data_IF_240995925843
#
_entry.id   IF_240995925843
#
_cell.length_a   1.000
_cell.length_b   1.000
_cell.length_c   1.000
_cell.angle_alpha   90.00
_cell.angle_beta   90.00
_cell.angle_gamma   90.00
#
_symmetry.space_group_name_H-M   'P 1'
#
loop_
_entity.id
_entity.type
_entity.pdbx_description
1 polymer ?
#
# COMPACT_ATOMS: atom_id res chain seq x y z
N UNK A 1 3.85 -52.65 47.25
CA UNK A 1 3.86 -51.30 46.40
C UNK A 1 4.06 -50.67 45.30
N UNK A 2 3.22 -50.35 44.45
CA UNK A 2 2.71 -49.85 43.27
C UNK A 2 3.11 -48.62 42.97
N UNK A 3 4.25 -48.31 42.05
CA UNK A 3 4.49 -47.18 41.39
C UNK A 3 3.82 -47.27 40.01
N UNK A 4 2.68 -46.25 40.32
CA UNK A 4 2.01 -45.28 39.11
C UNK A 4 2.69 -44.77 38.80
N UNK A 5 3.16 -44.83 37.12
CA UNK A 5 3.32 -44.03 36.54
C UNK A 5 2.86 -42.99 35.73
N UNK A 6 2.19 -41.81 35.87
CA UNK A 6 1.29 -41.00 34.91
C UNK A 6 1.82 -40.68 33.85
N UNK A 7 1.46 -41.23 32.74
CA UNK A 7 1.43 -41.02 31.48
C UNK A 7 1.06 -39.34 31.23
N UNK A 8 1.74 -38.37 30.94
CA UNK A 8 0.77 -37.43 30.15
C UNK A 8 1.26 -37.42 28.99
N UNK A 9 0.09 -37.56 28.37
CA UNK A 9 -0.19 -37.42 26.85
C UNK A 9 0.06 -35.75 26.34
N UNK A 10 1.36 -36.03 25.33
CA UNK A 10 1.88 -34.93 24.83
C UNK A 10 0.97 -34.23 23.70
N UNK A 11 -0.25 -33.63 24.06
CA UNK A 11 -1.19 -33.20 22.82
C UNK A 11 -1.77 -31.84 23.40
N UNK A 12 -1.09 -31.04 23.74
CA UNK A 12 -1.96 -30.06 24.37
C UNK A 12 -0.91 -28.71 23.89
N UNK A 13 0.11 -28.99 23.09
CA UNK A 13 0.77 -27.34 22.88
C UNK A 13 0.36 -27.37 21.67
N UNK A 14 -0.53 -26.72 20.88
CA UNK A 14 -0.72 -26.38 19.62
C UNK A 14 -2.18 -25.47 19.17
N UNK A 15 -2.27 -24.66 20.27
CA UNK A 15 -3.53 -23.76 19.63
C UNK A 15 -3.58 -22.53 20.85
N UNK A 16 -1.97 -21.41 19.85
CA UNK A 16 -2.24 -20.15 20.26
C UNK A 16 -2.50 -19.46 19.02
N UNK A 17 -3.24 -19.65 18.35
CA UNK A 17 -3.85 -18.56 17.33
C UNK A 17 -3.38 -17.00 17.94
N UNK A 18 -2.09 -16.68 17.98
CA UNK A 18 -2.41 -15.04 18.43
C UNK A 18 -3.02 -14.30 17.62
N UNK A 19 -4.92 -13.91 17.71
CA UNK A 19 -5.04 -13.40 17.07
C UNK A 19 -4.39 -11.59 17.19
N UNK A 20 -4.26 -10.88 16.21
CA UNK A 20 -3.15 -9.82 16.13
C UNK A 20 -4.59 -8.58 16.75
N UNK A 21 -4.75 -9.07 18.44
CA UNK A 21 -5.00 -7.38 18.62
C UNK A 21 -4.33 -6.35 18.58
N UNK A 22 -5.43 -5.62 17.72
CA UNK A 22 -5.45 -3.98 18.59
C UNK A 22 -4.51 -2.98 18.84
N UNK A 23 -4.62 -2.17 17.83
CA UNK A 23 -4.58 -0.68 18.64
C UNK A 23 -2.64 -0.37 18.11
N UNK A 24 -1.72 -1.25 17.94
CA UNK A 24 -0.77 -0.82 17.59
C UNK A 24 -0.22 -0.52 16.09
N UNK A 25 -0.15 0.92 16.07
CA UNK A 25 0.12 1.95 14.88
C UNK A 25 0.92 1.07 14.16
N UNK A 26 0.78 1.01 12.72
CA UNK A 26 1.73 0.76 11.79
C UNK A 26 2.66 0.67 12.24
N UNK A 27 4.03 0.41 12.54
CA UNK A 27 5.43 0.88 12.17
C UNK A 27 5.60 1.66 11.07
N UNK A 28 6.16 2.82 10.79
CA UNK A 28 6.29 3.73 9.90
C UNK A 28 7.53 2.76 9.15
N UNK A 29 7.35 2.81 7.41
CA UNK A 29 7.79 2.44 6.38
C UNK A 29 9.23 2.60 6.39
N UNK A 30 9.80 4.02 6.61
CA UNK A 30 11.11 4.28 6.85
C UNK A 30 11.47 3.16 8.12
N UNK A 31 10.89 2.97 9.16
CA UNK A 31 11.49 2.19 10.13
C UNK A 31 11.34 1.10 9.81
N UNK A 32 10.60 0.10 8.89
CA UNK A 32 10.88 -1.17 8.22
C UNK A 32 12.06 -0.79 6.90
N UNK A 33 12.29 0.18 6.63
CA UNK A 33 12.96 -0.42 5.14
C UNK A 33 14.39 -0.05 5.94
N UNK A 34 14.33 0.58 6.81
CA UNK A 34 15.68 1.20 8.09
C UNK A 34 16.40 -0.69 8.30
N UNK A 35 15.73 -1.40 8.82
CA UNK A 35 15.52 -3.00 9.47
C UNK A 35 16.17 -3.84 8.24
N UNK A 36 15.08 -3.38 7.57
CA UNK A 36 16.04 -4.69 6.22
C UNK A 36 16.72 -4.60 5.77
N UNK A 37 17.79 -2.55 5.59
CA UNK A 37 18.78 -2.42 4.67
C UNK A 37 19.78 -3.39 5.48
N UNK A 38 19.27 -3.43 6.78
CA UNK A 38 20.62 -4.05 7.96
C UNK A 38 20.74 -5.74 7.66
N UNK A 39 19.55 -6.18 7.86
CA UNK A 39 19.30 -7.43 6.98
C UNK A 39 19.67 -7.76 6.02
N UNK A 40 19.19 -7.34 4.80
CA UNK A 40 20.10 -7.03 3.58
C UNK A 40 21.89 -7.15 3.42
N UNK A 41 22.26 -6.40 4.11
CA UNK A 41 23.31 -6.16 4.06
C UNK A 41 23.95 -7.08 4.63
N UNK A 42 23.60 -7.81 5.85
CA UNK A 42 23.96 -9.01 6.57
C UNK A 42 24.37 -9.91 5.83
N UNK A 43 23.07 -10.35 4.83
CA UNK A 43 22.95 -11.93 3.85
C UNK A 43 23.46 -11.29 2.84
N UNK A 44 23.98 -10.53 2.27
CA UNK A 44 24.53 -9.98 0.73
C UNK A 44 23.93 -9.49 0.11
N UNK A 45 22.94 -9.20 -0.22
CA UNK A 45 21.59 -9.53 -1.15
C UNK A 45 22.02 -7.82 -1.47
N UNK A 46 23.13 -7.73 -2.39
CA UNK A 46 23.47 -6.64 -3.22
C UNK A 46 22.19 -5.44 -3.99
N UNK A 47 21.61 -6.89 -4.39
CA UNK A 47 20.32 -5.86 -5.12
C UNK A 47 19.42 -5.47 -4.40
N UNK A 48 18.67 -6.16 -3.17
CA UNK A 48 18.00 -5.90 -2.55
C UNK A 48 18.36 -4.73 -1.55
N UNK A 49 19.66 -4.64 -0.88
CA UNK A 49 20.31 -3.33 -0.14
C UNK A 49 19.88 -1.97 -1.34
N UNK A 50 20.65 -2.36 -2.42
CA UNK A 50 20.59 -1.04 -3.20
C UNK A 50 19.83 -0.77 -3.96
N UNK A 51 18.08 -1.34 -3.92
CA UNK A 51 16.43 -0.82 -4.01
C UNK A 51 16.41 -0.11 -2.60
N UNK A 52 16.78 -0.59 -1.68
CA UNK A 52 16.09 -0.69 0.04
C UNK A 52 16.76 0.85 0.29
N UNK A 53 18.36 1.13 -0.08
CA UNK A 53 18.86 2.35 0.05
C UNK A 53 18.41 3.18 -0.56
N UNK A 54 18.33 2.79 -1.92
CA UNK A 54 17.09 4.09 -2.94
C UNK A 54 16.07 4.74 -2.80
N UNK A 55 15.21 3.45 -2.15
CA UNK A 55 13.90 4.17 -1.35
C UNK A 55 14.38 5.30 -0.21
N UNK A 56 14.62 4.48 0.85
CA UNK A 56 15.65 5.45 1.57
C UNK A 56 15.66 6.62 1.50
N UNK A 57 16.70 6.62 0.38
CA UNK A 57 16.73 8.47 -0.02
C UNK A 57 16.36 9.40 -0.55
N UNK A 58 15.02 8.63 -0.75
CA UNK A 58 14.24 9.07 -1.69
C UNK A 58 12.89 9.58 -0.38
N UNK A 59 12.91 9.09 0.33
CA UNK A 59 11.93 9.20 1.45
C UNK A 59 12.62 10.25 2.48
N UNK A 60 13.74 9.98 2.78
CA UNK A 60 14.88 11.09 3.32
C UNK A 60 14.84 12.74 2.74
N UNK A 61 14.95 13.07 1.53
CA UNK A 61 15.40 13.95 0.64
C UNK A 61 13.51 14.37 0.57
N UNK A 62 12.58 13.92 0.60
CA UNK A 62 11.27 14.45 1.14
C UNK A 62 11.05 15.12 2.54
N UNK A 63 11.72 14.30 3.17
CA UNK A 63 11.47 14.78 5.21
C UNK A 63 13.21 16.05 5.06
N UNK A 64 13.82 16.25 4.14
CA UNK A 64 14.54 16.92 4.20
C UNK A 64 13.81 18.67 3.62
N UNK A 65 13.16 18.39 2.63
CA UNK A 65 12.56 19.39 1.34
C UNK A 65 10.90 20.04 2.94
N UNK A 66 10.83 19.37 3.12
CA UNK A 66 9.43 19.45 3.72
C UNK A 66 10.01 19.78 5.36
N UNK A 67 11.31 19.81 5.97
CA UNK A 67 11.66 19.87 7.41
C UNK A 67 11.38 19.51 8.47
N UNK A 68 10.18 18.60 7.89
CA UNK A 68 9.24 18.13 8.78
C UNK A 68 9.22 16.68 8.88
N UNK A 69 8.77 15.61 9.69
CA UNK A 69 8.87 14.27 9.87
C UNK A 69 7.62 13.80 8.63
N UNK A 70 7.91 12.61 7.77
CA UNK A 70 7.18 12.07 6.66
C UNK A 70 5.96 11.49 7.81
N UNK A 71 4.67 11.69 7.29
CA UNK A 71 3.31 10.98 7.63
C UNK A 71 3.04 9.84 7.19
N UNK A 72 2.25 8.52 7.44
CA UNK A 72 2.30 7.65 7.07
C UNK A 72 1.85 7.38 5.18
N UNK A 73 1.11 8.82 5.26
CA UNK A 73 0.19 8.89 3.32
C UNK A 73 1.34 9.56 2.77
N UNK A 74 2.57 10.64 3.71
CA UNK A 74 3.58 10.87 2.49
C UNK A 74 4.03 9.89 2.00
N UNK A 75 4.87 8.55 3.04
CA UNK A 75 5.65 7.97 2.82
C UNK A 75 5.11 6.79 2.12
N UNK A 76 3.78 6.42 1.92
CA UNK A 76 3.20 5.35 0.97
C UNK A 76 3.21 6.53 -0.45
N UNK A 77 2.52 7.91 -0.98
CA UNK A 77 2.93 8.13 -2.07
C UNK A 77 4.07 8.01 -2.67
N UNK A 78 5.25 8.69 -1.89
CA UNK A 78 6.79 8.23 -2.02
C UNK A 78 6.56 7.24 -2.90
N UNK A 79 6.25 6.17 -2.14
CA UNK A 79 6.65 4.49 -2.55
C UNK A 79 6.16 4.39 -3.80
N UNK A 80 4.49 4.87 -4.10
CA UNK A 80 3.79 4.83 -5.12
C UNK A 80 4.10 5.64 -6.10
N UNK A 81 4.86 6.22 -6.12
CA UNK A 81 5.33 7.31 -7.15
C UNK A 81 6.56 6.49 -7.33
N UNK A 82 7.71 6.20 -6.64
CA UNK A 82 8.58 5.37 -6.98
C UNK A 82 8.38 4.24 -7.95
N UNK A 83 7.17 3.53 -7.86
CA UNK A 83 6.68 2.27 -8.26
C UNK A 83 6.43 2.86 -9.99
N UNK A 84 5.57 4.01 -9.97
CA UNK A 84 4.88 4.23 -10.90
C UNK A 84 6.33 4.92 -12.18
N UNK A 85 7.57 4.96 -11.95
CA UNK A 85 8.34 5.85 -12.79
C UNK A 85 9.58 4.15 -12.83
N UNK A 86 9.80 3.02 -11.72
CA UNK A 86 9.42 2.21 -12.86
C UNK A 86 8.54 1.67 -13.78
N UNK A 87 7.75 1.36 -13.80
CA UNK A 87 6.56 0.83 -14.58
C UNK A 87 7.08 1.54 -15.73
N UNK A 88 7.08 3.19 -15.98
CA UNK A 88 7.64 3.67 -17.18
C UNK A 88 9.04 3.36 -17.83
N UNK A 89 9.57 2.81 -16.89
CA UNK A 89 11.04 2.49 -17.01
C UNK A 89 10.59 0.75 -17.51
N UNK A 90 10.10 -0.14 -17.14
CA UNK A 90 9.50 -1.33 -17.64
C UNK A 90 8.97 -1.17 -18.83
N UNK A 91 8.56 -0.49 -19.29
CA UNK A 91 7.93 -0.32 -20.51
C UNK A 91 8.88 0.09 -21.66
N UNK A 92 9.67 1.19 -20.97
CA UNK A 92 11.24 1.73 -22.04
C UNK A 92 11.78 0.88 -22.46
N UNK A 93 12.57 -0.18 -21.84
CA UNK A 93 13.48 -1.09 -21.93
C UNK A 93 12.61 -2.29 -22.56
N UNK A 94 11.28 -2.28 -22.33
CA UNK A 94 10.71 -3.43 -23.24
C UNK A 94 10.52 -3.42 -24.87
N UNK A 95 9.94 -1.96 -25.10
CA UNK A 95 10.25 -1.28 -26.24
C UNK A 95 11.67 -1.18 -26.96
N UNK A 96 12.58 -1.11 -26.11
CA UNK A 96 13.52 -1.03 -26.47
C UNK A 96 14.73 -1.96 -26.26
N UNK A 97 14.00 -3.04 -26.39
CA UNK A 97 14.26 -4.91 -26.54
C UNK A 97 15.48 -5.25 -25.82
N UNK A 98 15.31 -4.40 -24.28
CA UNK A 98 16.20 -4.75 -23.23
C UNK A 98 15.37 -5.59 -21.92
N UNK A 99 15.11 -6.79 -22.30
CA UNK A 99 13.75 -7.50 -21.60
C UNK A 99 15.18 -7.95 -20.21
N UNK A 100 16.18 -7.99 -20.03
CA UNK A 100 16.81 -7.87 -18.86
C UNK A 100 16.66 -6.97 -17.61
N UNK A 101 16.93 -6.01 -18.57
CA UNK A 101 16.53 -4.71 -17.65
C UNK A 101 14.91 -4.38 -17.36
N UNK A 102 14.26 -4.80 -18.19
CA UNK A 102 13.13 -4.91 -17.32
C UNK A 102 12.23 -5.36 -16.93
N UNK A 103 12.94 -6.79 -16.54
CA UNK A 103 12.48 -7.70 -15.47
C UNK A 103 13.48 -7.13 -14.07
N UNK A 104 14.40 -6.80 -14.02
CA UNK A 104 15.24 -6.29 -12.92
C UNK A 104 14.41 -4.80 -12.67
N UNK A 105 13.76 -3.77 -12.87
CA UNK A 105 12.96 -3.77 -12.56
C UNK A 105 11.35 -3.80 -12.12
N UNK A 106 11.00 -4.86 -12.77
CA UNK A 106 9.72 -5.46 -12.42
C UNK A 106 10.20 -6.15 -10.81
N UNK A 107 11.13 -6.66 -10.81
CA UNK A 107 12.11 -7.46 -9.06
C UNK A 107 11.56 -6.15 -8.42
N UNK A 108 11.93 -4.94 -8.56
CA UNK A 108 12.31 -3.81 -7.92
C UNK A 108 10.99 -3.27 -7.50
N UNK A 109 9.74 -3.21 -8.50
CA UNK A 109 8.65 -2.65 -8.29
C UNK A 109 7.89 -4.00 -7.12
N UNK A 110 8.16 -5.21 -7.07
CA UNK A 110 7.69 -5.97 -6.45
C UNK A 110 8.20 -6.17 -4.82
N UNK A 111 9.42 -5.38 -4.64
CA UNK A 111 11.07 -5.34 -3.23
C UNK A 111 9.69 -4.20 -3.08
N UNK A 112 9.54 -3.29 -3.53
CA UNK A 112 8.80 -1.81 -2.85
C UNK A 112 6.88 -2.03 -2.53
N UNK A 113 6.74 -2.53 -3.38
CA UNK A 113 5.06 -3.20 -2.83
C UNK A 113 5.06 -3.98 -1.82
N UNK A 114 5.87 -4.73 -1.46
CA UNK A 114 6.18 -5.05 -0.41
C UNK A 114 5.98 -4.03 0.97
N UNK A 115 6.55 -3.05 1.20
CA UNK A 115 6.51 -2.15 1.76
C UNK A 115 4.89 -1.39 2.04
N UNK A 116 4.05 -1.34 0.86
CA UNK A 116 2.80 -0.91 0.97
C UNK A 116 1.71 -1.19 1.63
N UNK A 117 0.46 -0.67 2.26
CA UNK A 117 -0.19 -1.26 2.80
C UNK A 117 -1.51 -2.31 1.89
N UNK A 118 -1.73 -3.22 2.28
CA UNK A 118 -2.36 -3.96 1.17
C UNK A 118 -3.63 -3.16 0.13
N UNK A 119 -3.88 -3.11 -0.89
CA UNK A 119 -4.72 -2.78 -2.18
C UNK A 119 -6.21 -3.03 -1.22
N UNK A 120 -6.77 -1.87 -1.22
CA UNK A 120 -8.28 -2.13 -1.03
C UNK A 120 -8.78 -3.05 -1.84
N UNK A 121 -9.75 -3.90 -1.97
CA UNK A 121 -10.58 -4.80 -2.29
C UNK A 121 -11.45 -4.32 -2.89
N UNK A 122 -11.84 -4.54 -4.11
CA UNK A 122 -13.14 -3.91 -4.64
C UNK A 122 -14.37 -3.48 -3.85
N UNK A 123 -14.95 -3.76 -3.21
CA UNK A 123 -15.82 -4.17 -2.30
C UNK A 123 -15.59 -2.88 -1.01
N UNK A 124 -14.28 -2.83 -0.48
CA UNK A 124 -14.05 -1.75 0.34
C UNK A 124 -13.86 -0.18 -0.27
N UNK A 125 -13.34 -0.05 -1.49
CA UNK A 125 -13.77 0.79 -2.50
C UNK A 125 -14.80 1.26 -2.70
N UNK A 126 -15.39 0.50 -3.27
CA UNK A 126 -16.83 0.61 -3.83
C UNK A 126 -17.99 1.32 -2.26
N UNK A 127 -17.48 0.57 -0.92
CA UNK A 127 -17.92 1.64 0.03
C UNK A 127 -17.20 2.89 0.27
N UNK A 128 -15.90 3.32 0.11
CA UNK A 128 -16.13 4.56 0.05
C UNK A 128 -16.19 5.53 -0.91
N UNK A 129 -16.54 4.76 -2.26
CA UNK A 129 -17.10 5.43 -3.39
C UNK A 129 -18.60 6.04 -3.35
N UNK A 130 -19.07 5.10 -2.93
CA UNK A 130 -20.72 5.31 -2.32
C UNK A 130 -20.82 6.19 -1.32
N UNK A 131 -20.09 5.73 -0.63
CA UNK A 131 -20.19 7.05 0.64
C UNK A 131 -19.76 8.36 0.60
N UNK A 132 -18.88 8.47 -0.36
CA UNK A 132 -17.88 9.66 -1.00
C UNK A 132 -19.49 10.62 -1.87
N UNK A 133 -20.43 9.78 -2.55
CA UNK A 133 -21.31 10.63 -3.59
C UNK A 133 -22.24 10.26 -2.89
N UNK A 134 -22.64 9.58 -1.86
CA UNK A 134 -24.05 9.90 -0.92
C UNK A 134 -23.82 11.33 0.05
N UNK A 135 -22.71 11.74 0.24
CA UNK A 135 -22.12 12.35 1.23
C UNK A 135 -22.30 14.10 -0.21
N UNK A 136 -21.48 13.68 -1.27
CA UNK A 136 -22.01 15.19 -2.15
C UNK A 136 -23.73 15.26 -2.20
N UNK A 137 -24.33 14.55 -2.44
CA UNK A 137 -25.88 14.16 -2.80
C UNK A 137 -26.44 14.80 -1.86
N UNK A 138 -26.40 14.65 -0.61
CA UNK A 138 -26.84 14.96 0.71
C UNK A 138 -27.09 16.74 0.76
N UNK A 139 -26.15 17.68 0.36
CA UNK A 139 -25.76 18.92 -0.20
C UNK A 139 -26.97 19.51 -1.64
N UNK A 140 -28.22 18.51 -1.48
CA UNK A 140 -29.25 18.63 -2.63
C UNK A 140 -28.87 19.05 -3.73
N UNK A 141 -28.07 18.40 -4.57
CA UNK A 141 -27.63 18.59 -5.96
C UNK A 141 -28.10 16.99 -6.23
N UNK A 142 -28.55 17.28 -7.40
CA UNK A 142 -28.51 15.53 -8.42
C UNK A 142 -27.01 15.97 -8.94
N UNK A 143 -26.39 14.29 -8.80
CA UNK A 143 -25.12 14.62 -9.17
C UNK A 143 -25.23 13.69 -10.67
N UNK A 144 -24.51 14.18 -11.52
CA UNK A 144 -24.69 13.75 -12.78
C UNK A 144 -23.00 13.28 -13.18
N UNK A 145 -22.62 13.05 -14.45
CA UNK A 145 -21.35 12.86 -14.95
C UNK A 145 -20.07 14.05 -15.35
N UNK A 146 -21.05 15.15 -15.03
CA UNK A 146 -20.34 16.48 -14.97
C UNK A 146 -19.83 16.99 -13.52
N UNK A 147 -20.35 16.13 -13.14
CA UNK A 147 -19.63 16.09 -11.02
C UNK A 147 -18.39 15.52 -11.27
N UNK A 148 -17.91 14.46 -12.44
CA UNK A 148 -16.71 13.43 -11.95
C UNK A 148 -15.59 14.50 -11.24
N UNK A 149 -15.29 15.55 -11.47
CA UNK A 149 -14.03 16.22 -10.89
C UNK A 149 -14.09 16.22 -8.95
N UNK A 150 -15.65 16.57 -8.93
CA UNK A 150 -15.80 17.29 -7.68
C UNK A 150 -15.71 15.72 -6.80
N UNK A 151 -16.76 14.70 -7.07
CA UNK A 151 -16.40 13.60 -6.56
C UNK A 151 -15.70 12.43 -6.71
N UNK A 152 -14.71 12.79 -7.60
CA UNK A 152 -12.81 12.21 -7.31
C UNK A 152 -12.03 13.15 -6.21
N UNK A 153 -12.26 14.00 -6.10
CA UNK A 153 -11.26 14.89 -4.78
C UNK A 153 -11.90 14.21 -3.71
N UNK A 154 -13.06 14.23 -3.41
CA UNK A 154 -13.60 13.83 -2.04
C UNK A 154 -13.90 12.09 -1.64
N UNK A 155 -13.68 11.09 -3.01
CA UNK A 155 -13.31 10.37 -2.94
C UNK A 155 -11.85 9.64 -2.37
N UNK A 156 -11.03 10.67 -3.32
CA UNK A 156 -9.32 10.40 -2.88
C UNK A 156 -9.21 11.12 -1.20
N UNK A 157 -9.86 12.08 -0.72
CA UNK A 157 -9.55 12.28 0.65
C UNK A 157 -9.69 11.44 1.24
N UNK A 158 -11.03 10.54 0.97
CA UNK A 158 -11.48 9.65 1.65
C UNK A 158 -10.76 8.51 1.83
N UNK A 159 -10.07 7.96 0.91
CA UNK A 159 -9.14 6.93 0.79
C UNK A 159 -7.72 7.15 1.10
N UNK A 160 -7.43 8.52 1.16
CA UNK A 160 -5.96 8.82 2.20
C UNK A 160 -6.73 8.72 3.41
N UNK A 161 -7.96 9.38 4.34
CA UNK A 161 -7.84 9.48 5.41
C UNK A 161 -8.32 7.99 6.14
N UNK A 162 -9.02 7.26 5.29
CA UNK A 162 -8.94 5.83 5.62
C UNK A 162 -7.60 4.83 5.39
N UNK A 163 -6.61 5.26 4.75
CA UNK A 163 -5.33 4.47 5.10
C UNK A 163 -5.55 3.43 3.93
N UNK A 164 -5.98 3.26 2.87
CA UNK A 164 -6.36 3.12 1.98
C UNK A 164 -5.82 2.81 0.93
N UNK A 165 -5.01 1.60 -0.24
CA UNK A 165 -4.50 1.74 -1.30
C UNK A 165 -5.56 1.46 -2.06
N UNK A 166 -5.74 2.12 -3.16
CA UNK A 166 -6.77 2.05 -3.94
C UNK A 166 -6.11 2.39 -5.53
N UNK A 167 -6.29 1.05 -6.52
CA UNK A 167 -5.98 1.57 -8.20
C UNK A 167 -6.65 2.83 -8.56
N UNK A 168 -6.23 3.72 -9.04
CA UNK A 168 -6.99 5.44 -9.36
C UNK A 168 -7.81 4.74 -10.79
N UNK A 169 -7.21 3.70 -11.51
CA UNK A 169 -8.22 3.18 -12.67
C UNK A 169 -9.47 3.20 -12.10
N UNK A 170 -9.49 2.16 -11.31
CA UNK A 170 -10.70 1.26 -10.88
C UNK A 170 -11.37 2.37 -9.99
N UNK A 171 -10.95 3.24 -9.11
CA UNK A 171 -11.73 4.35 -8.19
C UNK A 171 -12.71 5.26 -9.28
N UNK A 172 -12.00 5.73 -10.23
CA UNK A 172 -12.12 6.17 -11.49
C UNK A 172 -13.79 5.65 -12.27
N UNK A 173 -13.42 4.65 -13.18
CA UNK A 173 -14.56 3.84 -12.89
C UNK A 173 -15.57 3.60 -12.48
N UNK A 174 -15.42 3.42 -11.17
CA UNK A 174 -16.04 3.28 -9.82
C UNK A 174 -17.34 4.47 -9.97
N UNK A 175 -16.68 5.74 -9.37
CA UNK A 175 -17.34 6.91 -9.55
C UNK A 175 -17.82 7.26 -11.04
N UNK A 176 -17.67 6.98 -11.85
CA UNK A 176 -17.97 7.34 -13.28
C UNK A 176 -19.45 6.60 -13.33
N UNK A 177 -19.28 5.10 -12.89
CA UNK A 177 -20.67 4.16 -13.02
C UNK A 177 -21.50 4.66 -12.01
N UNK A 178 -20.86 5.01 -10.64
CA UNK A 178 -22.15 5.23 -9.94
C UNK A 178 -22.72 6.60 -10.11
N UNK A 179 -22.10 7.93 -10.67
CA UNK A 179 -22.54 8.84 -11.08
C UNK A 179 -23.53 8.59 -12.06
N UNK A 180 -23.43 7.85 -13.06
CA UNK A 180 -24.45 7.44 -14.05
C UNK A 180 -25.59 6.96 -14.22
N UNK A 181 -25.59 6.42 -12.61
CA UNK A 181 -26.90 6.05 -11.85
C UNK A 181 -27.44 6.86 -11.20
N UNK A 182 -27.37 8.01 -11.19
CA UNK A 182 -27.48 8.97 -9.93
C UNK A 182 -28.31 9.97 -11.21
N UNK A 183 -27.94 9.64 -12.71
CA UNK A 183 -28.98 10.45 -13.28
C UNK A 183 -29.60 10.61 -13.77
#
# INVERSE_FOLDING_TARGET
>A
MAKRFFFMSEQEINSGAISPETGAKPVAISVRIGRDIVIAMKAREEHKLTTLRMVKSALRNREIEKREPLTDVEETQILTTLIKQRRESVESFTKGDRPELAEKEKLEIAMIEGYLPQSASEDEVRTVVQGAIAHLAAGGSKLGPKDMGPAMRVVQQRILASGLRADGKMVSEMVKRDLAQQS
#
